data_IF_096866589668
#
_entry.id   IF_096866589668
#
_cell.length_a   1.000
_cell.length_b   1.000
_cell.length_c   1.000
_cell.angle_alpha   90.00
_cell.angle_beta   90.00
_cell.angle_gamma   90.00
#
_symmetry.space_group_name_H-M   'P 1'
#
loop_
_entity.id
_entity.type
_entity.pdbx_description
1 polymer ?
#
# COMPACT_ATOMS: atom_id res chain seq x y z
N UNK A 1 -47.72 -33.24 25.82
CA UNK A 1 -46.66 -33.19 25.85
C UNK A 1 -46.08 -31.94 25.00
N UNK A 2 -45.39 -31.53 25.68
CA UNK A 2 -43.62 -30.43 26.11
C UNK A 2 -43.23 -30.75 24.16
N UNK A 3 -42.45 -29.66 24.01
CA UNK A 3 -41.28 -29.08 24.33
C UNK A 3 -41.54 -27.27 24.17
N UNK A 4 -41.26 -26.61 25.28
CA UNK A 4 -40.50 -25.44 24.61
C UNK A 4 -39.27 -24.65 24.05
N UNK A 5 -39.02 -23.67 23.25
CA UNK A 5 -37.92 -23.44 23.52
C UNK A 5 -37.28 -24.15 22.12
N UNK A 6 -36.42 -22.90 20.74
CA UNK A 6 -34.94 -22.71 20.60
C UNK A 6 -34.85 -22.44 19.59
N UNK A 7 -35.04 -21.39 19.53
CA UNK A 7 -34.16 -20.81 18.19
C UNK A 7 -34.13 -19.22 18.19
N UNK A 8 -33.67 -18.73 19.16
CA UNK A 8 -32.81 -17.57 19.87
C UNK A 8 -31.74 -17.27 19.18
N UNK A 9 -31.62 -16.21 18.47
CA UNK A 9 -30.54 -15.24 17.97
C UNK A 9 -29.25 -16.75 16.99
N UNK A 10 -29.63 -16.88 15.72
CA UNK A 10 -28.77 -17.14 14.97
C UNK A 10 -28.20 -15.66 13.95
N UNK A 11 -27.03 -15.75 13.97
CA UNK A 11 -25.95 -14.82 13.08
C UNK A 11 -26.20 -12.90 13.34
N UNK A 12 -25.42 -12.59 14.69
CA UNK A 12 -25.13 -11.29 14.76
C UNK A 12 -23.76 -11.02 15.09
N UNK A 13 -23.29 -12.02 14.37
CA UNK A 13 -21.37 -12.05 14.82
C UNK A 13 -20.28 -11.55 13.44
N UNK A 14 -21.39 -11.05 12.65
CA UNK A 14 -20.18 -10.64 11.48
C UNK A 14 -19.65 -9.08 10.98
N UNK A 15 -18.99 -8.33 12.36
CA UNK A 15 -18.52 -7.34 12.52
C UNK A 15 -17.65 -7.18 13.58
N UNK A 16 -16.83 -7.77 13.93
CA UNK A 16 -16.16 -6.98 15.13
C UNK A 16 -15.18 -6.72 14.35
N UNK A 17 -14.77 -5.34 14.22
CA UNK A 17 -13.82 -4.62 13.56
C UNK A 17 -12.44 -5.09 14.09
N UNK A 18 -11.81 -5.95 13.40
CA UNK A 18 -10.52 -6.22 13.78
C UNK A 18 -9.43 -5.06 13.73
N UNK A 19 -9.41 -4.73 14.98
CA UNK A 19 -8.23 -3.44 15.67
C UNK A 19 -7.30 -4.11 15.56
N UNK A 20 -5.85 -3.50 14.10
CA UNK A 20 -5.37 -3.87 13.66
C UNK A 20 -4.69 -3.07 14.67
N UNK A 21 -4.10 -3.08 16.11
CA UNK A 21 -3.67 -2.41 17.06
C UNK A 21 -2.01 -3.16 16.60
N UNK A 22 -0.81 -2.12 16.45
CA UNK A 22 0.41 -1.74 16.23
C UNK A 22 0.48 -2.14 17.89
N UNK A 23 1.53 -4.10 18.16
CA UNK A 23 1.84 -4.56 19.40
C UNK A 23 3.07 -4.17 19.43
N UNK A 24 3.62 -3.10 20.01
CA UNK A 24 5.02 -2.96 20.64
C UNK A 24 5.14 -3.80 21.58
N UNK A 25 6.21 -4.69 21.22
CA UNK A 25 6.99 -5.77 22.32
C UNK A 25 7.77 -5.10 22.78
N UNK A 26 8.81 -4.19 22.81
CA UNK A 26 9.28 -3.35 23.97
C UNK A 26 9.79 -1.99 23.35
N UNK A 27 9.54 -1.00 23.69
CA UNK A 27 9.54 0.56 23.27
C UNK A 27 8.58 1.42 22.44
N UNK A 28 9.50 2.27 21.71
CA UNK A 28 8.84 2.73 20.77
C UNK A 28 9.29 2.76 19.10
N UNK A 29 8.77 2.42 18.31
CA UNK A 29 9.12 1.98 16.85
C UNK A 29 9.26 3.30 15.79
N UNK A 30 10.26 3.22 15.81
CA UNK A 30 10.71 4.48 14.44
C UNK A 30 11.15 4.07 13.04
N UNK A 31 10.58 4.48 12.24
CA UNK A 31 10.73 3.57 10.72
C UNK A 31 10.70 4.73 9.87
N UNK A 32 12.38 5.07 9.80
CA UNK A 32 12.33 6.61 8.83
C UNK A 32 13.01 6.32 7.63
N UNK A 33 12.11 5.33 7.11
CA UNK A 33 12.08 4.77 5.20
C UNK A 33 12.83 5.33 4.23
N UNK A 34 14.62 5.81 5.32
CA UNK A 34 15.73 6.01 4.21
C UNK A 34 16.29 5.01 3.42
N UNK A 35 16.64 5.02 2.91
CA UNK A 35 17.37 4.12 1.61
C UNK A 35 16.58 3.18 1.19
N UNK A 36 15.26 3.17 1.43
CA UNK A 36 14.44 1.15 1.09
C UNK A 36 14.94 1.41 -0.20
N UNK A 37 15.96 0.77 -0.73
CA UNK A 37 16.58 -0.08 -1.99
C UNK A 37 15.65 -0.66 -2.56
N UNK A 38 15.49 -2.14 -2.46
CA UNK A 38 14.67 -2.82 -3.23
C UNK A 38 13.59 -3.43 -2.14
N UNK A 39 13.65 -3.29 -1.28
CA UNK A 39 12.70 -4.26 0.09
C UNK A 39 12.22 -3.56 1.07
N UNK A 40 10.96 -3.74 1.29
CA UNK A 40 10.30 -2.97 2.48
C UNK A 40 10.99 -3.48 3.79
N UNK A 41 11.39 -2.27 4.36
CA UNK A 41 11.79 -2.74 6.32
C UNK A 41 10.85 -4.29 6.82
N UNK A 42 10.96 -4.99 7.74
CA UNK A 42 10.91 -6.08 7.97
C UNK A 42 9.41 -5.74 8.66
N UNK A 43 8.61 -6.44 8.42
CA UNK A 43 7.02 -6.29 9.20
C UNK A 43 6.82 -5.66 8.45
N UNK A 44 6.81 -4.08 7.76
CA UNK A 44 6.34 -3.65 6.54
C UNK A 44 5.74 -4.28 5.58
N UNK A 45 4.30 -4.11 5.08
CA UNK A 45 3.17 -4.51 4.37
C UNK A 45 2.55 -2.77 3.74
N UNK A 46 2.49 -3.49 2.38
CA UNK A 46 2.11 -1.88 1.48
C UNK A 46 0.98 -3.28 0.79
N UNK A 47 -0.65 -2.12 0.64
CA UNK A 47 -1.90 -2.83 0.72
C UNK A 47 -2.65 -2.03 -0.56
N UNK A 48 -3.05 -2.86 -1.96
CA UNK A 48 -3.63 -1.76 -2.58
C UNK A 48 -5.47 -2.61 -2.27
N UNK A 49 -6.01 -1.85 -2.77
CA UNK A 49 -8.00 -2.53 -2.58
C UNK A 49 -8.38 -1.94 -1.17
N UNK A 50 -7.76 -1.15 -0.23
CA UNK A 50 -7.78 -0.87 1.36
C UNK A 50 -9.36 -0.07 0.91
N UNK A 51 -10.44 -0.88 2.06
CA UNK A 51 -11.68 0.31 2.08
C UNK A 51 -11.89 0.42 3.29
N UNK A 52 -13.19 0.48 3.86
CA UNK A 52 -13.45 1.19 5.18
C UNK A 52 -13.80 -0.10 5.63
N UNK A 53 -13.84 -1.40 5.28
CA UNK A 53 -14.02 -2.82 6.08
C UNK A 53 -13.03 -3.95 5.54
N UNK A 54 -12.29 -3.22 4.40
CA UNK A 54 -11.06 -4.69 4.02
C UNK A 54 -9.65 -3.77 4.02
N UNK A 55 -8.60 -4.64 4.28
CA UNK A 55 -7.51 -3.72 4.68
C UNK A 55 -6.51 -4.21 3.27
N UNK A 56 -7.21 -4.52 1.79
CA UNK A 56 -6.46 -4.77 0.83
C UNK A 56 -5.74 -5.79 0.77
N UNK A 57 -5.30 -6.00 -0.76
CA UNK A 57 -4.72 -6.94 -1.17
C UNK A 57 -3.28 -6.47 -1.00
N UNK A 58 -1.92 -7.59 -0.49
CA UNK A 58 -0.54 -7.28 -0.26
C UNK A 58 -0.24 -7.00 -1.57
N UNK A 59 0.36 -5.75 -1.59
CA UNK A 59 1.60 -5.38 -3.22
C UNK A 59 2.53 -4.94 -2.78
N UNK A 60 3.02 -6.02 -1.68
CA UNK A 60 4.80 -5.64 -1.66
C UNK A 60 5.61 -6.35 -2.61
N UNK A 61 5.44 -7.06 -2.92
CA UNK A 61 5.63 -7.70 -4.23
C UNK A 61 6.42 -6.66 -5.31
N UNK A 62 5.15 -5.95 -5.81
CA UNK A 62 4.95 -5.01 -6.37
C UNK A 62 6.05 -3.84 -6.45
N UNK A 63 6.47 -3.50 -4.87
CA UNK A 63 7.30 -2.30 -5.02
C UNK A 63 8.78 -3.09 -4.39
N UNK A 64 8.94 -4.21 -4.58
CA UNK A 64 10.25 -4.95 -4.88
C UNK A 64 10.92 -5.13 -6.04
N UNK A 65 9.86 -5.69 -7.45
CA UNK A 65 9.85 -5.30 -8.35
C UNK A 65 10.20 -4.20 -9.06
N UNK A 66 9.59 -3.23 -8.59
CA UNK A 66 10.16 -1.57 -9.32
C UNK A 66 11.24 -1.18 -8.43
N UNK A 67 11.86 -1.71 -7.39
CA UNK A 67 13.29 -1.04 -7.06
C UNK A 67 14.01 -1.99 -7.62
N UNK A 68 13.92 -3.15 -8.30
CA UNK A 68 14.72 -3.82 -9.68
C UNK A 68 14.54 -3.17 -10.92
N UNK A 69 13.37 -2.76 -11.71
CA UNK A 69 13.16 -2.45 -13.15
C UNK A 69 12.18 -1.04 -12.73
N UNK A 70 12.66 -0.22 -12.26
CA UNK A 70 12.07 1.36 -12.00
C UNK A 70 11.35 1.44 -13.30
N UNK A 71 9.64 1.91 -12.60
CA UNK A 71 8.99 2.89 -13.24
C UNK A 71 8.82 4.01 -13.49
N UNK A 72 8.89 4.97 -15.04
CA UNK A 72 8.63 6.50 -14.95
C UNK A 72 7.55 6.71 -13.92
N UNK A 73 8.00 8.01 -13.54
CA UNK A 73 6.97 8.62 -12.66
C UNK A 73 5.39 9.03 -13.25
N UNK A 74 5.57 8.96 -14.51
CA UNK A 74 4.03 9.60 -14.67
C UNK A 74 3.61 7.94 -15.50
N UNK A 75 3.68 7.19 -15.12
CA UNK A 75 3.13 5.63 -15.22
C UNK A 75 1.75 5.46 -15.24
N UNK A 76 1.13 4.72 -16.33
CA UNK A 76 -0.28 4.79 -16.14
C UNK A 76 -0.76 3.48 -15.07
N UNK A 77 0.21 2.99 -14.46
CA UNK A 77 0.12 1.86 -13.43
C UNK A 77 -0.42 2.58 -12.42
N UNK A 78 -1.25 1.56 -11.62
CA UNK A 78 -1.84 2.35 -10.21
C UNK A 78 -1.40 1.60 -9.16
N UNK A 79 -1.03 2.07 -7.70
CA UNK A 79 -0.92 0.84 -7.21
C UNK A 79 0.45 1.61 -6.02
N UNK A 80 0.83 0.78 -5.68
CA UNK A 80 2.56 1.19 -4.36
C UNK A 80 3.98 0.63 -5.59
N UNK A 81 4.52 1.89 -5.92
CA UNK A 81 5.66 2.28 -6.43
C UNK A 81 6.83 2.19 -5.18
N UNK A 82 8.03 1.94 -5.98
CA UNK A 82 9.30 2.41 -5.69
C UNK A 82 10.08 3.32 -6.58
N UNK A 83 9.85 4.28 -6.29
CA UNK A 83 10.72 5.93 -6.60
C UNK A 83 11.98 6.23 -6.46
N UNK A 84 12.47 6.83 -7.07
CA UNK A 84 13.94 7.88 -6.96
C UNK A 84 13.12 8.94 -5.69
N UNK A 85 13.57 8.84 -4.71
CA UNK A 85 13.54 9.96 -3.92
C UNK A 85 13.99 11.30 -4.13
N UNK A 86 14.17 12.70 -3.82
CA UNK A 86 14.01 14.00 -4.78
C UNK A 86 15.31 14.48 -4.25
N UNK A 87 15.93 14.15 -2.17
CA UNK A 87 16.73 14.82 -1.92
C UNK A 87 17.93 15.09 -1.96
N UNK A 88 18.56 14.84 -3.10
CA UNK A 88 19.89 15.01 -3.81
C UNK A 88 19.74 15.18 -5.06
N UNK A 89 18.42 15.26 -5.70
CA UNK A 89 18.37 15.16 -7.53
C UNK A 89 18.56 16.61 -7.98
N UNK A 90 19.87 16.89 -8.79
CA UNK A 90 19.95 17.65 -9.70
C UNK A 90 18.10 18.51 -10.39
N UNK A 91 18.00 19.95 -10.53
CA UNK A 91 16.50 20.28 -10.57
C UNK A 91 15.96 19.32 -12.31
N UNK A 92 17.09 19.40 -12.97
CA UNK A 92 17.04 19.08 -14.37
C UNK A 92 16.42 17.06 -14.44
N UNK A 93 17.05 16.36 -13.19
CA UNK A 93 16.21 15.20 -13.11
C UNK A 93 15.14 14.64 -12.37
N UNK A 94 15.13 15.47 -11.25
CA UNK A 94 13.69 15.87 -10.28
C UNK A 94 12.61 16.08 -11.44
N UNK A 95 12.60 16.86 -12.72
CA UNK A 95 11.39 17.11 -13.33
C UNK A 95 11.42 15.88 -14.77
N UNK A 96 12.00 15.00 -14.66
CA UNK A 96 12.33 13.91 -15.80
C UNK A 96 11.48 12.22 -15.43
N UNK A 97 10.65 12.51 -15.92
CA UNK A 97 9.83 11.16 -15.51
C UNK A 97 10.44 9.83 -15.94
N UNK A 98 11.32 9.29 -16.72
CA UNK A 98 12.06 8.46 -17.46
C UNK A 98 12.46 7.56 -16.35
N UNK A 99 12.23 6.28 -16.74
CA UNK A 99 12.73 5.09 -15.96
C UNK A 99 14.34 5.12 -16.22
N UNK A 100 15.00 5.71 -17.15
CA UNK A 100 16.43 5.89 -17.07
C UNK A 100 17.09 6.64 -16.29
N UNK A 101 16.43 7.71 -15.97
CA UNK A 101 16.70 8.55 -14.43
C UNK A 101 16.22 7.81 -13.44
N UNK A 102 15.61 7.50 -13.10
CA UNK A 102 14.57 6.56 -12.09
C UNK A 102 15.71 5.46 -11.43
N UNK A 103 16.39 4.60 -12.53
CA UNK A 103 17.52 3.78 -12.54
C UNK A 103 18.63 4.33 -12.11
N UNK A 104 18.86 5.44 -12.22
CA UNK A 104 20.35 5.78 -11.78
C UNK A 104 20.39 6.30 -10.16
N UNK A 105 19.70 6.43 -9.83
CA UNK A 105 19.20 6.91 -8.44
C UNK A 105 19.10 5.63 -7.39
N UNK A 106 20.57 5.84 -6.40
CA UNK A 106 19.67 4.89 -5.25
C UNK A 106 19.20 4.59 -3.88
N UNK A 107 18.94 5.91 -3.68
CA UNK A 107 17.75 6.10 -2.64
C UNK A 107 16.57 6.32 -3.44
N UNK A 108 15.55 5.51 -2.03
CA UNK A 108 14.81 4.88 -3.28
C UNK A 108 13.54 5.40 -1.56
N UNK A 109 12.29 6.16 -2.75
CA UNK A 109 11.11 6.44 -1.90
C UNK A 109 9.57 5.60 -1.78
N UNK A 110 8.68 5.20 -1.25
CA UNK A 110 7.71 4.63 -1.41
C UNK A 110 6.19 5.31 -1.90
N UNK A 111 6.21 5.18 -2.65
CA UNK A 111 4.69 5.79 -3.54
C UNK A 111 3.84 5.16 -3.60
N UNK A 112 2.58 6.06 -3.89
CA UNK A 112 1.41 5.45 -4.13
C UNK A 112 1.20 6.23 -5.36
N UNK A 113 0.61 5.54 -6.45
CA UNK A 113 -0.18 6.33 -7.53
C UNK A 113 -1.83 5.82 -7.19
N UNK A 114 -2.47 6.84 -7.40
CA UNK A 114 -3.72 6.37 -7.26
C UNK A 114 -4.41 7.11 -8.76
N UNK A 115 -4.54 6.23 -9.81
CA UNK A 115 -5.15 6.70 -11.31
C UNK A 115 -6.34 6.10 -10.90
N UNK A 116 -7.90 6.45 -10.81
CA UNK A 116 -8.95 6.10 -11.40
C UNK A 116 -9.54 6.57 -12.32
N UNK A 117 -10.47 6.21 -13.13
CA UNK A 117 -10.86 7.18 -14.16
C UNK A 117 -12.24 8.07 -13.74
N UNK A 118 -11.49 9.59 -13.69
CA UNK A 118 -12.53 10.32 -13.03
C UNK A 118 -14.19 10.75 -13.30
N UNK A 119 -14.32 9.29 -14.70
CA UNK A 119 -15.85 9.92 -15.32
C UNK A 119 -16.82 8.52 -14.98
N UNK A 120 -15.91 7.73 -14.31
CA UNK A 120 -16.26 6.14 -14.15
C UNK A 120 -16.58 6.32 -12.36
N UNK A 121 -17.56 6.70 -11.78
CA UNK A 121 -18.13 6.29 -10.49
C UNK A 121 -19.63 5.10 -10.59
N UNK A 122 -18.62 3.99 -11.45
CA UNK A 122 -19.40 2.99 -11.21
C UNK A 122 -18.68 1.34 -12.13
N UNK A 123 -17.90 0.59 -11.38
CA UNK A 123 -18.05 -0.50 -10.97
C UNK A 123 -16.94 -1.75 -11.81
N UNK A 124 -15.69 -1.06 -12.05
CA UNK A 124 -14.60 -2.40 -12.17
C UNK A 124 -12.95 -1.73 -12.03
N UNK A 125 -12.99 -1.30 -10.55
CA UNK A 125 -12.14 -1.49 -9.52
C UNK A 125 -10.67 -1.05 -10.13
N UNK A 126 -10.05 0.52 -9.71
CA UNK A 126 -8.97 0.43 -9.74
C UNK A 126 -8.60 2.13 -8.78
N UNK A 127 -9.77 2.14 -7.80
CA UNK A 127 -9.40 3.76 -6.72
C UNK A 127 -9.74 3.09 -5.51
N UNK A 128 -9.35 1.45 -4.88
CA UNK A 128 -9.57 0.86 -3.01
C UNK A 128 -8.17 1.52 -2.71
N UNK A 129 -8.61 2.55 -1.84
CA UNK A 129 -7.38 2.86 -0.74
C UNK A 129 -6.28 2.48 -0.52
N UNK A 130 -5.18 3.04 -0.03
CA UNK A 130 -4.10 2.48 0.25
C UNK A 130 -3.98 2.51 1.48
N UNK A 131 -3.11 0.84 1.84
CA UNK A 131 -2.57 0.67 3.07
C UNK A 131 -1.40 0.76 3.69
N UNK A 132 -1.04 0.88 4.92
CA UNK A 132 0.61 0.34 5.14
C UNK A 132 -0.29 -0.37 6.27
N UNK A 133 0.76 -1.79 6.10
CA UNK A 133 0.66 -2.61 7.57
C UNK A 133 1.70 -2.82 8.42
N UNK A 134 1.75 -3.37 9.67
CA UNK A 134 3.38 -3.52 10.62
C UNK A 134 2.86 -4.75 10.95
#
# INVERSE_FOLDING_TARGET
MRIISFSLFLALAWALPAKADISLSSGTYTQNFDGIGTILPDGVSVRVGATSSFLGTDSSAAFNTDGINPKPWDSNNSGFHNYAAIDSLPFVDANNPSSGVQQNWSDRALGVHLKGDVSSQSSLGLDPGAAFTF
#
